data_IF_495170321951
#
_entry.id   IF_495170321951
#
_cell.length_a   1.000
_cell.length_b   1.000
_cell.length_c   1.000
_cell.angle_alpha   90.00
_cell.angle_beta   90.00
_cell.angle_gamma   90.00
#
_symmetry.space_group_name_H-M   'P 1'
#
loop_
_entity.id
_entity.type
_entity.pdbx_description
1 polymer ?
#
# COMPACT_ATOMS: atom_id res chain seq x y z
N UNK A 1 -4.70 19.77 -16.08
CA UNK A 1 -4.53 19.28 -14.74
C UNK A 1 -3.14 18.47 -14.63
N UNK A 2 -2.42 18.51 -13.57
CA UNK A 2 -1.24 17.75 -14.26
C UNK A 2 -1.32 16.12 -13.50
N UNK A 3 -1.00 15.69 -14.53
CA UNK A 3 -0.92 13.58 -14.76
C UNK A 3 -0.64 13.55 -13.02
N UNK A 4 0.48 13.88 -12.80
CA UNK A 4 1.78 13.53 -11.37
C UNK A 4 0.55 13.84 -9.97
N UNK A 5 -0.39 14.86 -10.08
CA UNK A 5 -1.38 14.94 -9.09
C UNK A 5 -2.26 13.78 -8.75
N UNK A 6 -2.66 13.62 -9.75
CA UNK A 6 -3.98 12.59 -9.95
C UNK A 6 -3.49 11.34 -9.62
N UNK A 7 -2.08 10.67 -10.11
CA UNK A 7 -1.21 9.84 -9.93
C UNK A 7 -1.38 9.49 -8.00
N UNK A 8 -1.15 10.86 -7.70
CA UNK A 8 -0.40 10.55 -6.11
C UNK A 8 -1.44 10.39 -5.23
N UNK A 9 -2.43 10.78 -5.91
CA UNK A 9 -3.90 10.86 -5.51
C UNK A 9 -4.96 9.66 -5.29
N UNK A 10 -3.48 8.93 -6.61
CA UNK A 10 -4.92 7.57 -6.77
C UNK A 10 -3.78 6.49 -5.81
N UNK A 11 -2.72 6.83 -6.11
CA UNK A 11 -1.56 5.92 -5.30
C UNK A 11 -2.10 6.10 -3.55
N UNK A 12 -2.10 7.00 -3.40
CA UNK A 12 -2.20 7.52 -1.63
C UNK A 12 -3.72 6.63 -0.79
N UNK A 13 -4.74 6.85 -1.91
CA UNK A 13 -5.99 6.16 -1.60
C UNK A 13 -6.38 4.83 -1.41
N UNK A 14 -5.56 3.97 -2.61
CA UNK A 14 -5.10 2.88 -2.63
C UNK A 14 -4.65 2.00 -1.60
N UNK A 15 -3.51 3.23 -1.13
CA UNK A 15 -2.40 2.41 0.35
C UNK A 15 -3.28 2.73 1.18
N UNK A 16 -4.20 3.65 1.44
CA UNK A 16 -4.67 3.80 2.21
C UNK A 16 -6.06 2.49 2.60
N UNK A 17 -6.54 2.02 2.06
CA UNK A 17 -7.75 1.28 1.50
C UNK A 17 -7.35 -0.03 1.82
N UNK A 18 -5.74 -0.24 1.38
CA UNK A 18 -5.06 -1.68 1.66
C UNK A 18 -4.63 -1.86 2.39
N UNK A 19 -4.26 -0.74 3.42
CA UNK A 19 -3.47 -0.36 4.78
C UNK A 19 -4.79 -0.94 6.00
N UNK A 20 -5.96 0.09 5.62
CA UNK A 20 -7.21 -0.74 6.63
C UNK A 20 -8.37 -2.21 6.26
N UNK A 21 -7.76 -2.27 4.89
CA UNK A 21 -7.66 -3.99 4.73
C UNK A 21 -7.34 -4.86 5.83
N UNK A 22 -5.79 -4.69 5.89
CA UNK A 22 -4.87 -5.65 6.41
C UNK A 22 -5.30 -5.11 7.68
N UNK A 23 -5.76 -3.90 8.39
CA UNK A 23 -5.85 -3.68 9.85
C UNK A 23 -7.00 -4.58 10.47
N UNK A 24 -8.23 -4.63 9.40
CA UNK A 24 -9.54 -4.87 9.24
C UNK A 24 -9.19 -6.88 9.36
N UNK A 25 -8.72 -7.42 9.01
CA UNK A 25 -8.33 -9.13 8.43
C UNK A 25 -7.69 -9.21 9.83
N UNK A 26 -7.10 -8.53 10.75
CA UNK A 26 -6.51 -8.62 11.97
C UNK A 26 -7.66 -8.17 13.07
N UNK A 27 -8.05 -7.37 13.10
CA UNK A 27 -8.75 -6.99 14.48
C UNK A 27 -10.58 -6.58 13.60
N UNK A 28 -11.30 -8.10 14.35
CA UNK A 28 -13.16 -7.89 14.11
C UNK A 28 -13.70 -7.16 14.16
N UNK A 29 -12.82 -6.06 14.56
CA UNK A 29 -13.69 -4.57 15.00
C UNK A 29 -13.67 -3.72 14.25
N UNK A 30 -12.93 -3.93 12.79
CA UNK A 30 -12.69 -2.88 11.83
C UNK A 30 -13.73 -3.30 10.68
N UNK A 31 -14.61 -2.49 9.97
CA UNK A 31 -15.23 -2.94 9.08
C UNK A 31 -14.37 -3.09 7.81
N UNK A 32 -14.00 -4.38 6.79
CA UNK A 32 -13.29 -3.91 5.53
C UNK A 32 -13.80 -2.90 4.66
N UNK A 33 -13.15 -2.56 4.09
CA UNK A 33 -13.63 -1.25 3.40
C UNK A 33 -13.11 -1.69 1.39
N UNK A 34 -14.22 -2.06 0.97
CA UNK A 34 -13.56 -2.58 -1.00
C UNK A 34 -13.99 -1.39 -0.87
N UNK A 35 -12.97 -1.08 -2.36
CA UNK A 35 -12.90 -0.07 -3.30
C UNK A 35 -14.05 -0.81 -4.56
N UNK A 36 -14.64 0.13 -4.84
CA UNK A 36 -15.60 0.53 -5.75
C UNK A 36 -15.19 1.32 -7.23
N UNK A 37 -14.49 0.98 -8.39
CA UNK A 37 -14.46 1.96 -8.93
C UNK A 37 -12.62 2.75 -9.19
N UNK A 38 -12.32 2.25 -10.63
CA UNK A 38 -10.71 2.45 -11.15
C UNK A 38 -10.92 4.17 -11.70
N UNK A 39 -12.04 4.29 -11.36
CA UNK A 39 -11.87 6.35 -11.61
C UNK A 39 -10.62 7.16 -11.01
N UNK A 40 -9.36 7.65 -11.50
CA UNK A 40 -8.33 8.11 -10.66
C UNK A 40 -9.37 9.42 -10.39
N UNK A 41 -10.32 9.90 -10.21
CA UNK A 41 -10.99 11.10 -9.82
C UNK A 41 -11.68 11.42 -8.70
N UNK A 42 -12.31 9.74 -8.29
CA UNK A 42 -13.08 9.96 -7.16
C UNK A 42 -12.99 8.91 -6.61
N UNK A 43 -12.78 8.73 -4.88
CA UNK A 43 -12.36 7.52 -4.29
C UNK A 43 -13.75 7.45 -3.20
N UNK A 44 -14.62 6.19 -3.85
CA UNK A 44 -15.51 5.41 -3.26
C UNK A 44 -14.91 5.20 -2.46
N UNK A 45 -15.94 4.60 -1.43
CA UNK A 45 -15.70 4.03 0.12
C UNK A 45 -16.77 3.44 0.13
N UNK A 46 -17.09 1.81 -0.10
CA UNK A 46 -18.41 0.89 0.52
C UNK A 46 -18.75 0.45 -0.96
N UNK A 47 -19.56 -0.66 -0.94
CA UNK A 47 -20.44 -0.99 -1.91
C UNK A 47 -21.44 -0.61 -3.02
N UNK A 48 -22.29 0.87 -2.55
CA UNK A 48 -22.88 1.95 -3.05
C UNK A 48 -21.93 2.88 -3.59
N UNK A 49 -21.35 3.58 -3.62
CA UNK A 49 -20.08 4.73 -3.73
C UNK A 49 -20.77 5.78 -2.82
N UNK A 50 -21.14 5.04 -1.43
CA UNK A 50 -21.69 6.28 -0.59
C UNK A 50 -20.89 7.48 -0.41
N UNK A 51 -19.42 7.39 -0.23
CA UNK A 51 -18.83 8.64 0.07
C UNK A 51 -17.66 8.76 -0.30
N UNK A 52 -17.50 9.51 -1.56
CA UNK A 52 -16.77 10.07 -2.22
C UNK A 52 -15.46 11.56 -1.23
N UNK A 53 -14.62 11.14 -1.49
CA UNK A 53 -13.49 12.11 -1.22
C UNK A 53 -12.81 12.66 -2.39
N UNK A 54 -12.83 13.94 -2.40
CA UNK A 54 -12.05 14.69 -3.74
C UNK A 54 -10.58 14.93 -3.34
N UNK A 55 -9.93 14.73 -4.78
CA UNK A 55 -8.17 14.77 -4.90
C UNK A 55 -7.81 15.17 -3.81
N UNK A 56 -8.22 16.29 -4.09
CA UNK A 56 -7.47 17.53 -2.32
C UNK A 56 -7.43 17.16 -1.39
N UNK A 57 -8.55 16.30 -0.94
CA UNK A 57 -8.65 15.99 0.24
C UNK A 57 -8.03 14.44 0.97
N UNK A 58 -7.81 13.68 -0.42
CA UNK A 58 -7.04 13.00 -0.09
C UNK A 58 -5.78 12.99 0.00
N UNK A 59 -5.08 13.99 -0.63
CA UNK A 59 -3.64 14.60 -0.66
C UNK A 59 -3.36 15.04 0.42
N UNK A 60 -4.72 15.64 1.54
CA UNK A 60 -4.50 16.49 2.85
C UNK A 60 -4.59 15.17 3.71
N UNK A 61 -4.47 13.85 3.18
CA UNK A 61 -4.60 12.91 4.46
C UNK A 61 -3.34 12.33 4.41
N UNK A 62 -2.54 12.46 3.29
CA UNK A 62 -1.15 12.19 3.58
C UNK A 62 -0.38 13.32 4.41
N UNK A 63 -0.96 14.33 4.22
CA UNK A 63 -0.07 15.39 5.43
C UNK A 63 -0.60 15.56 6.75
N UNK A 64 -1.13 14.11 7.06
CA UNK A 64 -1.86 14.41 8.46
C UNK A 64 -2.98 14.91 8.67
N UNK A 65 -3.27 15.79 7.33
CA UNK A 65 -4.56 16.91 7.92
C UNK A 65 -6.26 15.62 7.49
N UNK A 66 -6.81 16.23 8.24
CA UNK A 66 -8.50 15.41 8.14
C UNK A 66 -8.79 15.68 6.99
N UNK A 67 -9.58 14.80 6.15
CA UNK A 67 -10.12 14.84 5.16
C UNK A 67 -11.54 14.57 5.46
N UNK A 68 -12.17 15.23 4.63
CA UNK A 68 -13.60 15.37 4.74
C UNK A 68 -14.24 14.79 3.42
N UNK A 69 -15.44 13.75 3.47
CA UNK A 69 -15.94 13.18 2.39
C UNK A 69 -16.56 14.92 1.70
N UNK A 70 -17.07 15.15 0.45
CA UNK A 70 -18.17 16.16 -0.33
C UNK A 70 -19.35 15.67 0.24
N UNK A 71 -19.73 17.29 0.94
CA UNK A 71 -21.06 17.82 1.74
C UNK A 71 -22.10 16.83 1.04
N UNK A 72 -22.31 16.84 -0.35
CA UNK A 72 -23.64 16.30 -1.08
C UNK A 72 -23.77 14.66 0.01
N UNK A 73 -22.86 13.65 0.04
CA UNK A 73 -22.98 12.22 0.84
C UNK A 73 -22.94 12.43 2.32
N UNK A 74 -22.72 13.76 2.84
CA UNK A 74 -23.36 14.04 4.47
C UNK A 74 -24.52 13.77 4.72
N UNK A 75 -25.11 14.83 3.68
CA UNK A 75 -26.58 15.02 3.70
C UNK A 75 -27.03 13.44 3.17
N UNK A 76 -27.10 12.68 2.02
CA UNK A 76 -27.27 11.64 1.62
C UNK A 76 -27.28 10.14 2.63
N UNK A 77 -25.84 10.05 3.39
CA UNK A 77 -25.71 9.03 3.70
C UNK A 77 -24.65 9.25 5.12
N UNK A 78 -25.15 9.94 6.19
CA UNK A 78 -24.48 10.99 7.30
C UNK A 78 -23.72 9.63 8.09
N UNK A 79 -24.59 8.15 8.47
CA UNK A 79 -23.84 7.15 8.94
C UNK A 79 -22.30 6.30 8.49
N UNK A 80 -23.19 5.99 7.09
CA UNK A 80 -21.59 5.57 6.13
C UNK A 80 -20.25 6.47 6.36
N UNK A 81 -21.18 7.78 5.95
CA UNK A 81 -19.28 8.54 6.20
C UNK A 81 -18.95 8.95 7.59
N UNK A 82 -20.19 9.38 8.88
CA UNK A 82 -18.86 8.90 9.72
C UNK A 82 -18.31 7.60 10.07
N UNK A 83 -19.17 6.55 9.70
CA UNK A 83 -18.06 5.18 10.05
C UNK A 83 -16.88 5.39 9.18
N UNK A 84 -16.75 5.56 8.21
CA UNK A 84 -15.09 5.60 7.29
C UNK A 84 -14.51 7.11 7.88
N UNK A 85 -15.33 7.60 8.13
CA UNK A 85 -14.45 8.79 8.61
C UNK A 85 -13.45 8.62 10.40
N UNK A 86 -14.17 7.87 10.57
CA UNK A 86 -14.04 6.81 12.25
C UNK A 86 -12.91 5.90 11.69
N UNK A 87 -12.80 5.30 10.71
CA UNK A 87 -12.02 4.35 10.51
C UNK A 87 -11.16 4.67 9.64
N UNK A 88 -10.93 5.83 8.94
CA UNK A 88 -9.49 6.50 8.77
C UNK A 88 -9.03 7.38 9.94
N UNK A 89 -9.06 7.86 10.90
CA UNK A 89 -9.14 7.96 12.03
C UNK A 89 -8.69 7.14 12.51
N UNK A 90 -9.18 6.04 12.33
CA UNK A 90 -7.89 4.95 13.45
C UNK A 90 -6.99 4.44 12.47
N UNK A 91 -7.11 4.44 11.50
CA UNK A 91 -5.80 3.97 10.46
C UNK A 91 -4.51 4.75 10.56
N UNK A 92 -4.81 6.30 10.63
CA UNK A 92 -3.69 7.28 10.86
C UNK A 92 -3.60 7.35 12.63
N UNK A 93 -4.26 6.67 12.99
CA UNK A 93 -3.69 6.66 15.05
C UNK A 93 -2.70 5.37 15.26
N UNK A 94 -3.29 3.94 14.43
CA UNK A 94 -2.16 3.45 14.75
C UNK A 94 -0.97 3.28 13.61
N UNK A 95 -1.28 3.75 12.36
CA UNK A 95 0.21 4.62 11.44
C UNK A 95 1.10 5.17 12.82
N UNK A 96 0.47 6.28 13.61
CA UNK A 96 1.12 6.89 14.49
C UNK A 96 1.69 6.44 15.34
N UNK A 97 1.04 5.30 16.18
CA UNK A 97 1.60 4.54 17.34
C UNK A 97 2.74 3.89 17.07
N UNK A 98 3.21 3.29 15.76
CA UNK A 98 4.71 2.91 15.75
C UNK A 98 5.14 1.83 16.56
N UNK A 99 3.98 0.88 16.65
CA UNK A 99 4.31 -0.62 17.20
C UNK A 99 5.28 -1.25 16.46
N UNK A 100 5.85 -1.63 17.47
CA UNK A 100 6.96 -2.71 16.79
C UNK A 100 6.24 -4.28 16.57
N UNK A 101 5.50 -4.45 16.10
CA UNK A 101 4.96 -5.84 16.11
C UNK A 101 4.52 -6.27 14.67
N UNK A 102 4.24 -7.67 14.51
CA UNK A 102 3.95 -8.36 13.09
C UNK A 102 2.65 -7.16 12.76
N UNK A 103 1.73 -7.45 12.65
CA UNK A 103 0.25 -6.38 12.61
C UNK A 103 0.80 -5.19 12.07
N UNK A 104 1.63 -4.56 12.50
CA UNK A 104 2.29 -3.15 12.14
C UNK A 104 2.94 -3.04 11.16
N UNK A 105 3.91 -3.87 11.10
CA UNK A 105 4.64 -4.71 9.79
C UNK A 105 3.70 -5.09 8.45
N UNK A 106 2.87 -5.65 8.69
CA UNK A 106 1.95 -6.18 7.73
C UNK A 106 1.03 -4.65 7.42
N UNK A 107 0.71 -4.18 8.34
CA UNK A 107 -0.15 -2.66 7.83
C UNK A 107 0.58 -1.67 6.73
N UNK A 108 2.00 -1.45 7.34
CA UNK A 108 2.97 -1.04 6.98
C UNK A 108 3.50 -1.17 5.37
N UNK A 109 3.61 -2.72 5.24
CA UNK A 109 3.94 -3.75 4.25
C UNK A 109 2.33 -3.38 3.04
N UNK A 110 1.54 -3.81 3.58
CA UNK A 110 0.47 -3.43 2.50
C UNK A 110 0.05 -1.71 2.44
N UNK A 111 0.73 -1.14 2.91
CA UNK A 111 0.08 0.51 2.28
C UNK A 111 1.41 0.84 1.70
N UNK A 112 2.67 0.28 1.59
CA UNK A 112 3.80 1.30 0.76
C UNK A 112 3.84 0.01 -0.42
N UNK A 113 3.19 -1.53 -0.69
CA UNK A 113 3.38 -2.29 -1.65
C UNK A 113 2.41 -1.76 -2.58
N UNK A 114 0.85 -1.37 -1.54
CA UNK A 114 -0.17 -1.15 -2.78
C UNK A 114 0.22 0.56 -3.61
N UNK A 115 0.78 1.41 -2.93
CA UNK A 115 1.19 2.33 -3.69
C UNK A 115 2.15 2.52 -4.53
N UNK A 116 2.90 1.47 -4.08
CA UNK A 116 3.90 1.19 -5.40
C UNK A 116 3.23 0.65 -6.94
N UNK A 117 2.40 -0.32 -6.25
CA UNK A 117 1.70 -1.33 -7.59
C UNK A 117 1.07 -0.13 -8.48
N UNK A 118 0.64 0.94 -7.86
CA UNK A 118 -0.58 1.75 -8.84
C UNK A 118 0.94 2.50 -9.34
N UNK A 119 2.00 2.94 -8.86
CA UNK A 119 2.88 3.01 -9.71
C UNK A 119 3.49 2.54 -10.66
N UNK A 120 3.73 1.40 -10.62
CA UNK A 120 3.92 0.11 -11.52
C UNK A 120 3.24 -0.01 -12.86
N UNK A 121 1.83 0.25 -12.47
CA UNK A 121 0.76 0.17 -13.43
C UNK A 121 0.66 1.00 -14.06
N UNK A 122 0.90 2.88 -13.78
CA UNK A 122 0.33 4.34 -14.12
C UNK A 122 1.68 5.04 -14.38
N UNK A 123 2.78 4.55 -13.75
CA UNK A 123 4.11 5.92 -13.70
C UNK A 123 4.88 5.23 -14.84
N UNK A 124 4.67 6.62 -15.74
CA UNK A 124 5.17 6.37 -17.17
C UNK A 124 6.39 5.45 -17.38
N UNK A 125 7.72 5.81 -16.24
CA UNK A 125 8.88 5.50 -15.86
C UNK A 125 8.67 3.59 -15.11
N UNK A 126 7.74 3.78 -14.46
CA UNK A 126 7.74 1.91 -14.14
C UNK A 126 7.35 1.04 -14.56
N UNK A 127 6.57 1.59 -15.69
CA UNK A 127 5.58 0.75 -16.89
C UNK A 127 7.09 0.80 -17.79
N UNK A 128 8.03 1.17 -18.27
CA UNK A 128 9.02 1.09 -18.92
C UNK A 128 9.99 0.42 -18.16
N UNK A 129 10.13 0.30 -17.33
CA UNK A 129 11.14 -0.37 -16.43
C UNK A 129 10.17 -1.61 -16.51
N UNK A 130 9.25 -2.21 -16.03
CA UNK A 130 8.67 -3.21 -15.67
C UNK A 130 8.61 -3.76 -17.04
N UNK A 131 8.09 -2.79 -18.16
CA UNK A 131 8.40 -4.45 -18.81
C UNK A 131 6.94 -5.42 -19.22
N UNK A 132 7.36 -6.38 -19.90
CA UNK A 132 7.26 -7.52 -19.69
C UNK A 132 7.49 -8.21 -18.07
N UNK A 133 7.60 -7.89 -17.51
CA UNK A 133 7.95 -8.68 -16.24
C UNK A 133 6.49 -9.29 -15.43
N UNK A 134 7.41 -10.53 -15.36
CA UNK A 134 5.97 -11.36 -14.59
C UNK A 134 6.27 -11.36 -12.87
N UNK A 135 4.72 -11.60 -11.91
CA UNK A 135 5.43 -12.04 -10.77
C UNK A 135 5.39 -13.66 -10.75
N UNK A 136 5.10 -13.76 -9.27
CA UNK A 136 4.77 -12.83 -8.24
C UNK A 136 6.57 -12.45 -7.39
N UNK A 137 6.31 -11.65 -6.53
CA UNK A 137 7.11 -10.97 -5.68
C UNK A 137 6.81 -11.15 -4.21
N UNK A 138 7.26 -12.31 -3.51
CA UNK A 138 6.52 -12.12 -2.47
C UNK A 138 7.56 -11.55 -1.14
N UNK A 139 7.41 -11.02 -0.29
CA UNK A 139 7.65 -10.48 1.13
C UNK A 139 7.40 -10.98 2.33
N UNK A 140 8.39 -11.73 2.61
CA UNK A 140 8.68 -12.64 4.17
C UNK A 140 9.18 -12.00 5.40
N UNK A 141 9.01 -12.66 6.22
CA UNK A 141 9.71 -12.26 8.03
C UNK A 141 10.57 -13.35 7.97
N UNK A 142 11.34 -13.37 8.74
CA UNK A 142 12.62 -15.10 9.35
C UNK A 142 11.17 -15.28 10.22
N UNK A 143 11.01 -16.98 10.68
CA UNK A 143 10.60 -17.16 11.88
C UNK A 143 8.74 -17.08 11.55
N UNK A 144 8.50 -16.75 10.01
CA UNK A 144 6.89 -16.34 10.58
C UNK A 144 6.80 -17.82 9.20
N UNK A 145 5.94 -18.43 9.44
CA UNK A 145 5.21 -18.80 8.11
C UNK A 145 4.43 -18.62 6.74
N UNK A 146 4.78 -18.42 6.00
CA UNK A 146 4.49 -17.98 4.48
C UNK A 146 4.47 -16.49 4.57
N UNK A 147 4.23 -15.88 3.32
CA UNK A 147 4.41 -14.62 2.84
C UNK A 147 3.47 -13.59 3.60
N UNK A 148 4.28 -12.67 3.94
CA UNK A 148 3.11 -11.28 4.61
C UNK A 148 2.37 -10.48 3.71
N UNK A 149 2.85 -10.49 2.45
CA UNK A 149 2.47 -10.23 1.47
C UNK A 149 2.90 -10.21 0.08
N UNK A 150 1.99 -10.36 -1.09
CA UNK A 150 2.26 -11.24 -2.32
C UNK A 150 2.31 -9.77 -3.48
N UNK A 151 3.08 -9.19 -4.06
CA UNK A 151 2.76 -8.42 -5.70
C UNK A 151 3.34 -9.60 -6.49
N UNK A 152 1.78 -9.24 -7.24
CA UNK A 152 1.30 -10.32 -8.77
C UNK A 152 0.51 -9.37 -9.61
N UNK A 153 0.54 -9.73 -10.74
CA UNK A 153 -0.18 -9.79 -11.61
C UNK A 153 -1.47 -10.20 -11.90
N UNK A 154 -2.80 -9.53 -11.61
CA UNK A 154 -3.94 -10.07 -11.63
C UNK A 154 -4.21 -10.27 -13.53
N UNK A 155 -5.26 -10.73 -13.50
CA UNK A 155 -5.99 -10.96 -15.08
C UNK A 155 -5.92 -10.07 -15.83
N UNK A 156 -5.89 -9.05 -15.02
CA UNK A 156 -5.60 -7.60 -16.72
C UNK A 156 -4.43 -7.37 -16.54
N UNK A 157 -3.29 -8.01 -16.19
CA UNK A 157 -2.34 -7.45 -16.15
C UNK A 157 -1.42 -6.74 -15.72
N UNK A 158 -2.18 -5.90 -14.51
CA UNK A 158 -1.97 -4.83 -13.53
C UNK A 158 -1.71 -5.77 -12.38
N UNK A 159 -0.44 -5.12 -11.70
CA UNK A 159 0.46 -5.14 -10.54
C UNK A 159 -0.75 -5.19 -9.70
N UNK A 160 -0.74 -5.76 -8.28
CA UNK A 160 -1.70 -5.73 -7.29
C UNK A 160 -1.07 -6.46 -5.75
N UNK A 161 -1.48 -6.19 -4.77
CA UNK A 161 -0.94 -6.79 -3.84
C UNK A 161 -1.88 -7.46 -3.26
N UNK A 162 -1.64 -8.46 -2.37
CA UNK A 162 -2.80 -9.58 -1.99
C UNK A 162 -1.97 -10.21 -0.94
N UNK A 163 -2.62 -10.59 0.44
CA UNK A 163 -2.19 -11.57 1.42
C UNK A 163 -2.26 -13.04 1.42
N UNK A 164 -2.36 -13.35 -0.03
CA UNK A 164 -2.76 -15.04 -0.19
C UNK A 164 -1.47 -15.10 -0.71
N UNK A 165 -0.61 -16.70 -0.22
CA UNK A 165 0.38 -17.40 -0.49
C UNK A 165 -0.05 -17.58 -1.80
N UNK A 166 1.01 -17.34 -3.05
CA UNK A 166 0.59 -17.73 -4.60
C UNK A 166 0.38 -19.06 -4.71
N UNK A 167 -0.27 -19.63 -6.24
CA UNK A 167 -0.24 -20.71 -5.95
C UNK A 167 0.78 -21.00 -7.04
N UNK A 168 1.82 -20.31 -7.44
CA UNK A 168 2.82 -21.04 -8.40
C UNK A 168 4.22 -20.20 -6.98
N UNK A 169 4.84 -20.59 -7.27
CA UNK A 169 6.70 -20.53 -6.62
C UNK A 169 7.03 -19.04 -7.10
N UNK A 170 7.14 -18.20 -6.19
CA UNK A 170 7.50 -16.73 -6.44
C UNK A 170 8.91 -16.49 -7.09
N UNK A 171 8.65 -15.97 -8.18
CA UNK A 171 9.53 -15.62 -8.98
C UNK A 171 11.04 -14.52 -8.31
N UNK A 172 10.70 -13.85 -7.01
CA UNK A 172 11.83 -13.14 -6.12
C UNK A 172 10.97 -13.33 -4.79
N UNK A 173 11.91 -13.30 -4.07
CA UNK A 173 11.44 -13.47 -2.37
C UNK A 173 12.21 -12.33 -2.01
N UNK A 174 11.51 -11.58 -1.20
CA UNK A 174 12.40 -10.82 -0.12
C UNK A 174 12.24 -11.18 1.47
N UNK A 175 13.15 -11.19 2.13
CA UNK A 175 12.72 -11.88 3.86
C UNK A 175 13.47 -11.13 4.57
N UNK A 176 12.98 -10.32 5.56
CA UNK A 176 13.40 -9.43 6.90
C UNK A 176 13.84 -10.27 8.02
N UNK A 177 15.26 -9.99 8.06
CA UNK A 177 15.45 -10.47 9.46
C UNK A 177 14.63 -10.11 10.73
N UNK A 178 13.88 -9.17 10.69
CA UNK A 178 13.12 -8.96 12.14
C UNK A 178 11.97 -7.68 11.43
N UNK A 179 10.71 -7.93 12.31
CA UNK A 179 9.95 -6.77 12.45
C UNK A 179 10.62 -5.21 12.47
N UNK A 180 11.42 -5.38 13.21
CA UNK A 180 12.19 -3.97 13.32
C UNK A 180 12.59 -3.42 11.81
N UNK A 181 13.97 -4.19 10.95
CA UNK A 181 14.39 -3.94 10.26
C UNK A 181 12.92 -3.85 8.97
N UNK A 182 11.54 -4.83 8.80
CA UNK A 182 11.00 -4.92 7.55
C UNK A 182 9.97 -2.94 8.08
N UNK A 183 9.91 -2.83 9.11
CA UNK A 183 9.47 -1.33 9.66
C UNK A 183 10.19 -0.43 9.11
N UNK A 184 11.43 -0.28 9.26
CA UNK A 184 12.63 0.67 8.70
C UNK A 184 13.31 0.28 7.38
N UNK A 185 12.87 -0.70 6.52
CA UNK A 185 12.69 -0.69 5.52
C UNK A 185 11.17 0.15 4.56
N UNK A 186 10.27 0.04 5.01
CA UNK A 186 9.34 0.27 4.53
C UNK A 186 8.74 1.88 5.38
N UNK A 187 9.71 2.81 5.87
CA UNK A 187 9.75 3.82 6.45
C UNK A 187 11.50 4.48 5.67
N UNK A 188 11.86 4.05 4.80
CA UNK A 188 13.15 4.23 4.07
C UNK A 188 14.31 4.84 4.55
N UNK A 189 14.18 4.19 6.05
CA UNK A 189 15.21 4.35 6.86
C UNK A 189 16.62 3.47 6.67
N UNK A 190 16.13 2.34 6.06
CA UNK A 190 17.23 1.50 5.75
C UNK A 190 17.47 1.75 4.49
N UNK A 191 19.31 1.91 3.99
CA UNK A 191 19.91 1.74 2.60
C UNK A 191 19.65 0.17 2.21
N UNK A 192 19.09 -0.15 1.02
CA UNK A 192 19.35 -1.04 0.41
C UNK A 192 20.36 -2.30 0.24
N UNK A 193 21.14 -1.06 0.07
CA UNK A 193 22.85 -1.92 0.01
C UNK A 193 23.55 -2.76 1.52
N UNK A 194 23.36 -0.91 2.23
CA UNK A 194 23.87 -1.55 3.51
C UNK A 194 23.54 -2.83 4.40
N UNK A 195 21.96 -2.89 4.30
CA UNK A 195 21.37 -3.76 4.98
C UNK A 195 20.94 -5.24 4.33
N UNK A 196 20.87 -5.30 3.27
CA UNK A 196 21.61 -6.33 2.67
C UNK A 196 23.26 -6.86 2.47
N UNK A 197 24.25 -6.18 2.70
CA UNK A 197 25.75 -6.62 3.53
C UNK A 197 25.36 -7.08 4.61
N UNK A 198 24.68 -6.21 5.90
CA UNK A 198 24.94 -6.53 7.07
C UNK A 198 23.33 -7.99 7.62
N UNK A 199 23.00 -8.31 6.03
CA UNK A 199 21.93 -9.58 6.67
C UNK A 199 21.11 -9.22 7.17
N UNK A 200 20.45 -7.89 7.15
CA UNK A 200 19.02 -6.82 7.91
C UNK A 200 18.06 -7.87 6.60
N UNK A 201 17.95 -8.09 5.42
CA UNK A 201 16.82 -9.11 4.49
C UNK A 201 18.27 -9.66 3.60
N UNK A 202 17.48 -10.66 3.36
CA UNK A 202 18.03 -11.83 2.30
C UNK A 202 16.68 -11.36 0.95
N UNK A 203 17.16 -11.66 -0.53
CA UNK A 203 17.08 -11.19 -1.45
C UNK A 203 17.06 -12.60 -2.36
N UNK A 204 16.15 -13.63 -2.83
CA UNK A 204 16.47 -15.11 -3.27
C UNK A 204 15.31 -14.67 -4.67
N UNK A 205 16.02 -15.54 -5.78
CA UNK A 205 15.20 -15.86 -6.86
C UNK A 205 15.55 -14.92 -8.25
N UNK A 206 14.73 -14.25 -9.11
CA UNK A 206 15.11 -13.09 -9.72
C UNK A 206 15.32 -11.80 -9.89
N UNK A 207 17.23 -11.62 -9.22
CA UNK A 207 17.26 -10.46 -8.57
C UNK A 207 16.71 -8.95 -9.40
N UNK A 208 16.82 -8.68 -10.69
CA UNK A 208 16.55 -7.93 -11.62
C UNK A 208 15.34 -7.67 -11.39
N UNK A 209 14.20 -8.61 -10.94
CA UNK A 209 13.02 -8.13 -10.91
C UNK A 209 13.15 -7.41 -9.35
N UNK A 210 13.21 -7.84 -8.14
CA UNK A 210 13.21 -7.59 -7.35
C UNK A 210 14.00 -5.87 -7.52
N UNK A 211 15.15 -5.46 -7.99
CA UNK A 211 15.66 -4.27 -8.22
C UNK A 211 15.01 -3.07 -9.12
N UNK A 212 14.46 -3.87 -10.12
CA UNK A 212 13.19 -3.27 -10.55
C UNK A 212 11.75 -2.63 -9.50
N UNK A 213 11.25 -3.42 -9.08
CA UNK A 213 10.57 -3.05 -7.81
C UNK A 213 10.97 -2.19 -6.74
N UNK A 214 12.11 -2.32 -6.71
CA UNK A 214 12.86 -1.74 -5.71
C UNK A 214 12.75 -0.18 -5.73
N UNK A 215 13.01 0.01 -7.31
CA UNK A 215 13.13 1.08 -8.12
C UNK A 215 11.89 1.99 -7.89
N UNK A 216 11.10 1.24 -8.23
CA UNK A 216 9.34 1.82 -8.25
C UNK A 216 8.58 2.02 -6.92
N UNK A 217 9.16 1.99 -5.82
CA UNK A 217 9.05 1.51 -4.60
C UNK A 217 9.87 2.96 -3.97
N UNK A 218 10.85 3.38 -4.35
CA UNK A 218 11.80 4.27 -4.00
C UNK A 218 11.09 5.58 -4.92
N UNK A 219 10.53 5.65 -6.31
CA UNK A 219 10.03 6.49 -7.11
C UNK A 219 8.47 6.85 -6.09
N UNK A 220 7.91 6.25 -5.56
CA UNK A 220 6.78 5.90 -4.86
C UNK A 220 7.06 7.11 -3.81
N UNK A 221 8.19 6.47 -2.98
CA UNK A 221 8.39 7.10 -1.55
C UNK A 221 8.54 8.28 -1.69
N UNK A 222 9.58 8.68 -2.97
CA UNK A 222 9.99 9.87 -3.17
C UNK A 222 8.84 11.05 -3.16
N UNK A 223 8.10 10.69 -4.18
CA UNK A 223 6.28 11.11 -4.35
C UNK A 223 6.02 11.22 -3.00
N UNK A 224 5.37 10.09 -2.52
CA UNK A 224 4.25 10.15 -1.18
C UNK A 224 5.28 9.93 -0.25
N UNK A 225 5.86 10.63 0.58
CA UNK A 225 6.93 10.37 1.98
C UNK A 225 5.81 9.98 3.02
N UNK A 226 5.63 8.96 3.30
CA UNK A 226 5.16 8.36 4.54
C UNK A 226 5.27 9.69 5.81
N UNK A 227 4.36 10.05 6.27
CA UNK A 227 4.70 11.50 7.32
C UNK A 227 3.86 10.73 8.49
N UNK A 228 4.53 9.76 9.09
CA UNK A 228 4.16 9.22 10.23
C UNK A 228 5.00 9.49 11.50
#
# INVERSE_FOLDING_TARGET
MDQGTSLQAWAVARSIFKGCTALARRSKKIPSIEPHNCEVKCLSFGPKEDVVFSEENILNLQKGSFALPEFRFWIKYPFSAFQKIKTLQKFGSYLKSKEENLEYLIVLLATCLEATAVYMNHHTQCIKLLGSEKGPVCFFLKDVDGPLITLTKNENACWVTTFDTPEIEPRAKLSFDSINTGILSCLGQINPLVGSALGNYQVEGYLPLMDKVGYCSRLTAKDLPIII
#
